data_IF_637945847499
#
_entry.id   IF_637945847499
#
_cell.length_a   1.000
_cell.length_b   1.000
_cell.length_c   1.000
_cell.angle_alpha   90.00
_cell.angle_beta   90.00
_cell.angle_gamma   90.00
#
_symmetry.space_group_name_H-M   'P 1'
#
loop_
_entity.id
_entity.type
_entity.pdbx_description
1 polymer ?
#
# COMPACT_ATOMS: atom_id res chain seq x y z
N UNK A 1 -7.45 21.79 10.00
CA UNK A 1 -6.92 22.41 8.48
C UNK A 1 -8.65 22.81 7.14
N UNK A 2 -9.13 23.60 7.14
CA UNK A 2 -10.07 23.52 6.19
C UNK A 2 -9.32 24.68 5.28
N UNK A 3 -9.44 23.94 3.76
CA UNK A 3 -8.65 24.80 2.59
C UNK A 3 -10.05 24.91 1.77
N UNK A 4 -9.75 26.12 0.58
CA UNK A 4 -11.10 26.51 -0.45
C UNK A 4 -11.10 25.61 -0.81
N UNK A 5 -10.32 24.41 -1.49
CA UNK A 5 -10.36 23.22 -1.95
C UNK A 5 -9.66 22.01 -1.23
N UNK A 6 -10.39 21.02 -1.43
CA UNK A 6 -9.88 19.64 -0.45
C UNK A 6 -10.15 18.53 -1.15
N UNK A 7 -9.01 17.80 -2.19
CA UNK A 7 -8.99 17.10 -2.92
C UNK A 7 -8.56 15.45 -1.91
N UNK A 8 -9.62 14.88 -2.15
CA UNK A 8 -9.80 13.22 -1.78
C UNK A 8 -9.17 12.49 -2.67
N UNK A 9 -7.94 11.46 -1.61
CA UNK A 9 -7.50 10.60 -2.35
C UNK A 9 -7.78 9.22 -2.36
N UNK A 10 -8.95 9.18 -1.34
CA UNK A 10 -9.59 7.64 -0.84
C UNK A 10 -10.33 7.41 -2.01
N UNK A 11 -10.81 6.30 -2.61
CA UNK A 11 -11.77 5.78 -3.30
C UNK A 11 -13.33 6.22 -2.51
N UNK A 12 -13.83 6.45 -3.59
CA UNK A 12 -15.45 6.65 -3.19
C UNK A 12 -16.14 5.38 -2.54
N UNK A 13 -15.40 4.11 -2.57
CA UNK A 13 -16.65 3.29 -2.06
C UNK A 13 -15.67 3.05 -0.57
N UNK A 14 -15.12 3.79 -0.06
CA UNK A 14 -14.64 3.86 1.19
C UNK A 14 -15.01 5.23 2.32
N UNK A 15 -16.16 6.14 1.33
CA UNK A 15 -16.56 7.52 1.81
C UNK A 15 -18.17 7.22 1.75
N UNK A 16 -18.14 7.64 2.62
CA UNK A 16 -20.44 8.41 2.91
C UNK A 16 -20.22 9.54 1.89
N UNK A 17 -20.50 9.83 0.69
CA UNK A 17 -20.52 11.03 0.04
C UNK A 17 -21.64 11.48 0.59
N UNK A 18 -22.52 11.53 1.07
CA UNK A 18 -23.79 12.30 1.95
C UNK A 18 -22.93 13.20 3.35
N UNK A 19 -21.61 12.96 3.80
CA UNK A 19 -21.16 13.54 4.57
C UNK A 19 -20.13 14.67 4.21
N UNK A 20 -20.04 14.67 3.18
CA UNK A 20 -18.70 15.95 2.45
C UNK A 20 -18.92 17.32 2.26
N UNK A 21 -18.05 17.99 2.75
CA UNK A 21 -18.79 19.45 2.31
C UNK A 21 -18.18 19.74 1.02
N UNK A 22 -19.09 21.17 0.27
CA UNK A 22 -19.10 21.13 -0.75
C UNK A 22 -17.60 21.52 -1.75
N UNK A 23 -16.83 21.94 -0.92
CA UNK A 23 -15.40 22.31 -0.80
C UNK A 23 -14.58 20.53 -0.99
N UNK A 24 -15.25 19.73 -0.98
CA UNK A 24 -14.06 18.28 -1.07
C UNK A 24 -14.88 17.82 -2.54
N UNK A 25 -13.50 17.67 -3.03
CA UNK A 25 -13.71 16.66 -4.27
C UNK A 25 -12.66 15.29 -4.02
N UNK A 26 -13.79 14.31 -4.64
CA UNK A 26 -13.00 12.97 -4.40
C UNK A 26 -12.48 13.04 -5.46
N UNK A 27 -11.17 12.46 -5.61
CA UNK A 27 -10.71 12.22 -6.78
C UNK A 27 -9.77 10.76 -7.29
N UNK A 28 -9.93 9.93 -5.61
CA UNK A 28 -9.66 9.00 -6.08
C UNK A 28 -7.82 9.06 -5.53
N UNK A 29 -6.95 7.39 -6.08
CA UNK A 29 -5.75 7.28 -5.82
C UNK A 29 -4.61 8.38 -6.29
N UNK A 30 -3.80 8.93 -6.30
CA UNK A 30 -2.54 9.25 -6.87
C UNK A 30 -1.54 8.27 -6.14
N UNK A 31 -1.06 7.42 -6.89
CA UNK A 31 0.25 6.53 -6.98
C UNK A 31 1.10 7.33 -7.45
N UNK A 32 2.66 7.17 -6.31
CA UNK A 32 3.93 8.12 -6.41
C UNK A 32 4.58 6.99 -7.82
N UNK A 33 4.84 7.44 -9.04
CA UNK A 33 5.71 6.16 -9.70
C UNK A 33 6.73 6.19 -9.79
N UNK A 34 7.38 6.16 -8.85
CA UNK A 34 9.23 6.20 -8.63
C UNK A 34 9.82 4.82 -9.04
N UNK A 35 10.96 5.31 -10.19
CA UNK A 35 11.04 4.21 -10.95
C UNK A 35 10.35 3.71 -12.11
N UNK A 36 11.54 3.39 -12.93
CA UNK A 36 10.83 2.54 -14.35
C UNK A 36 10.72 1.19 -14.75
N UNK A 37 11.52 0.05 -13.53
CA UNK A 37 11.54 -1.12 -13.97
C UNK A 37 12.41 -1.14 -12.40
N UNK A 38 11.82 -2.72 -11.98
CA UNK A 38 12.18 -3.41 -10.92
C UNK A 38 13.93 -4.27 -11.39
N UNK A 39 15.06 -3.71 -10.30
CA UNK A 39 15.86 -4.33 -9.93
C UNK A 39 16.32 -5.60 -10.93
N UNK A 40 17.23 -5.64 -11.47
CA UNK A 40 17.43 -7.00 -12.37
C UNK A 40 17.20 -8.57 -10.65
N UNK A 41 17.98 -7.98 -9.72
CA UNK A 41 18.69 -9.01 -8.53
C UNK A 41 17.16 -9.22 -8.33
N UNK A 42 15.65 -8.14 -8.16
CA UNK A 42 14.31 -9.17 -7.49
C UNK A 42 14.43 -9.58 -8.64
N UNK A 43 14.11 -9.32 -9.73
CA UNK A 43 13.72 -10.20 -10.42
C UNK A 43 13.83 -11.59 -10.84
N UNK A 44 15.53 -11.61 -10.73
CA UNK A 44 16.16 -12.78 -10.80
C UNK A 44 15.72 -13.80 -9.45
N UNK A 45 15.76 -13.44 -8.33
CA UNK A 45 14.81 -13.81 -6.96
C UNK A 45 13.71 -14.53 -7.26
N UNK A 46 12.24 -13.32 -7.92
CA UNK A 46 11.28 -13.76 -8.08
C UNK A 46 11.07 -14.85 -8.52
N UNK A 47 12.14 -14.61 -9.82
CA UNK A 47 11.89 -15.85 -11.18
C UNK A 47 12.48 -17.38 -10.45
N UNK A 48 13.62 -17.49 -9.85
CA UNK A 48 14.07 -18.77 -8.98
C UNK A 48 12.78 -19.14 -7.87
N UNK A 49 12.59 -18.05 -7.03
CA UNK A 49 11.53 -18.48 -6.25
C UNK A 49 10.13 -18.91 -6.61
N UNK A 50 9.42 -18.76 -7.76
CA UNK A 50 8.41 -19.25 -8.63
C UNK A 50 8.97 -20.53 -9.41
N UNK A 51 10.27 -20.95 -9.44
CA UNK A 51 10.40 -21.98 -10.10
C UNK A 51 10.22 -23.32 -8.30
N UNK A 52 10.95 -22.62 -7.59
CA UNK A 52 10.49 -23.36 -6.19
C UNK A 52 9.47 -23.47 -5.59
N UNK A 53 7.95 -23.04 -6.45
CA UNK A 53 6.68 -23.20 -6.12
C UNK A 53 6.62 -22.58 -4.91
N UNK A 54 7.27 -21.23 -4.83
CA UNK A 54 6.90 -20.49 -3.44
C UNK A 54 5.91 -19.26 -3.65
N UNK A 55 5.12 -18.81 -2.62
CA UNK A 55 4.54 -17.66 -3.19
C UNK A 55 5.47 -16.56 -2.48
N UNK A 56 5.22 -15.23 -3.13
CA UNK A 56 5.66 -14.12 -3.03
C UNK A 56 5.38 -13.16 -2.56
N UNK A 57 5.80 -13.02 -0.94
CA UNK A 57 5.46 -12.14 -0.22
C UNK A 57 6.09 -11.04 -0.17
N UNK A 58 5.30 -9.64 -0.40
CA UNK A 58 5.92 -8.36 -0.70
C UNK A 58 5.25 -7.87 1.47
N UNK A 59 6.68 -7.54 1.92
CA UNK A 59 6.74 -6.91 3.02
C UNK A 59 7.21 -5.73 3.25
N UNK A 60 6.18 -4.71 3.73
CA UNK A 60 6.60 -3.29 3.13
C UNK A 60 6.21 -2.49 4.85
N UNK A 61 6.46 -2.39 6.32
CA UNK A 61 6.67 -1.65 6.79
C UNK A 61 6.53 -0.06 7.26
N UNK A 62 6.91 0.75 5.90
CA UNK A 62 7.30 2.04 6.11
C UNK A 62 8.18 2.67 6.98
N UNK A 63 8.41 4.01 7.37
CA UNK A 63 9.14 4.48 8.16
C UNK A 63 8.66 3.97 9.87
N UNK A 64 7.43 3.71 10.18
CA UNK A 64 7.26 3.78 11.10
C UNK A 64 7.15 2.95 11.84
N UNK A 65 7.63 1.67 11.21
CA UNK A 65 7.73 -0.53 11.77
C UNK A 65 8.78 0.13 13.12
N UNK A 66 8.10 -0.93 13.93
CA UNK A 66 8.66 -1.05 15.22
C UNK A 66 9.64 -1.93 14.75
N UNK A 67 10.83 -1.48 15.13
CA UNK A 67 12.38 -3.11 14.51
C UNK A 67 12.22 -4.07 15.28
N UNK A 68 11.71 -4.24 16.57
CA UNK A 68 11.70 -5.40 17.27
C UNK A 68 10.29 -6.23 16.39
N UNK A 69 9.51 -5.39 16.30
CA UNK A 69 8.55 -6.62 15.95
C UNK A 69 8.43 -6.50 13.99
N UNK A 70 9.26 -5.48 13.79
CA UNK A 70 9.38 -6.28 12.33
C UNK A 70 10.15 -7.64 12.20
N UNK A 71 11.54 -7.35 13.07
CA UNK A 71 12.40 -8.56 13.04
C UNK A 71 11.62 -9.75 13.44
N UNK A 72 10.34 -9.62 14.67
CA UNK A 72 9.90 -11.01 14.78
C UNK A 72 8.86 -11.52 13.89
N UNK A 73 8.50 -10.64 13.12
CA UNK A 73 7.91 -11.41 12.10
C UNK A 73 8.28 -11.57 10.71
N UNK A 74 9.80 -11.19 10.36
CA UNK A 74 10.48 -11.71 9.15
C UNK A 74 11.03 -12.92 9.70
N UNK A 75 11.45 -13.01 11.35
CA UNK A 75 11.62 -14.41 11.67
C UNK A 75 10.94 -15.41 11.56
N UNK A 76 9.16 -15.55 11.56
CA UNK A 76 8.50 -15.99 11.04
C UNK A 76 8.60 -15.82 10.45
N UNK A 77 8.16 -15.46 8.75
CA UNK A 77 8.19 -15.75 7.95
C UNK A 77 9.19 -16.35 6.83
N UNK A 78 10.24 -15.77 7.27
CA UNK A 78 11.21 -17.06 6.65
C UNK A 78 11.71 -18.34 7.15
N UNK A 79 11.20 -18.80 7.97
CA UNK A 79 11.19 -20.06 8.14
C UNK A 79 10.38 -20.77 7.74
N UNK A 80 9.52 -20.17 6.90
CA UNK A 80 7.89 -20.79 6.11
C UNK A 80 8.55 -20.97 4.72
N UNK A 81 8.88 -22.70 4.63
CA UNK A 81 9.60 -23.18 3.18
C UNK A 81 8.56 -22.82 2.07
N UNK A 82 7.76 -22.41 2.19
CA UNK A 82 6.44 -22.07 1.20
C UNK A 82 6.38 -20.79 0.59
N UNK A 83 7.02 -19.91 1.42
CA UNK A 83 7.39 -18.35 1.08
C UNK A 83 8.15 -17.89 0.94
N UNK A 84 8.73 -16.79 -0.09
CA UNK A 84 9.78 -16.21 -0.54
C UNK A 84 9.32 -14.56 -0.20
N UNK A 85 9.96 -14.00 0.19
CA UNK A 85 9.87 -12.65 0.97
C UNK A 85 10.78 -11.33 0.18
N UNK A 86 9.71 -10.52 -0.17
CA UNK A 86 10.70 -9.03 -0.64
C UNK A 86 10.55 -7.89 0.54
N UNK A 87 11.26 -7.50 1.46
CA UNK A 87 11.06 -6.38 1.80
C UNK A 87 12.09 -5.70 2.20
N UNK A 88 11.41 -3.73 1.73
CA UNK A 88 12.14 -2.85 1.99
C UNK A 88 12.28 -2.34 3.13
N UNK A 89 12.95 -3.04 4.28
CA UNK A 89 13.23 -2.87 5.31
C UNK A 89 14.10 -2.93 6.03
N UNK A 90 15.32 -2.57 5.62
CA UNK A 90 16.98 -2.41 5.58
C UNK A 90 17.01 -1.36 6.77
N UNK A 91 16.60 -0.42 6.42
CA UNK A 91 16.49 0.94 7.15
C UNK A 91 16.11 0.87 8.70
N UNK A 92 15.26 -0.39 8.95
CA UNK A 92 14.54 -0.83 10.27
C UNK A 92 15.19 -1.19 10.85
N UNK A 93 16.38 -2.25 10.44
CA UNK A 93 16.74 -3.73 10.47
C UNK A 93 18.56 -2.95 11.39
N UNK A 94 18.61 -1.79 10.82
CA UNK A 94 20.20 -1.49 11.41
C UNK A 94 21.26 -2.25 11.35
N UNK A 95 21.19 -3.24 10.30
CA UNK A 95 22.22 -3.83 10.07
C UNK A 95 22.15 -5.50 10.60
N UNK A 96 20.75 -5.53 11.77
CA UNK A 96 21.07 -6.97 12.55
C UNK A 96 19.83 -7.92 12.02
N UNK A 97 20.42 -8.27 10.67
CA UNK A 97 19.39 -9.52 10.16
C UNK A 97 20.51 -10.58 9.75
N UNK A 98 19.96 -11.62 10.03
CA UNK A 98 20.28 -12.85 8.91
C UNK A 98 20.14 -13.45 8.02
N UNK A 99 20.73 -13.23 6.61
CA UNK A 99 20.62 -14.07 5.45
C UNK A 99 19.80 -15.00 5.29
N UNK A 100 18.71 -15.52 4.82
CA UNK A 100 17.80 -16.41 4.21
C UNK A 100 17.85 -16.57 2.59
N UNK A 101 17.83 -17.97 2.17
CA UNK A 101 17.22 -17.76 1.03
C UNK A 101 16.25 -17.54 0.72
N UNK A 102 15.31 -17.61 1.28
CA UNK A 102 13.95 -17.08 0.84
C UNK A 102 13.65 -15.31 1.70
N UNK A 103 14.66 -15.00 1.72
CA UNK A 103 14.33 -13.58 2.31
C UNK A 103 15.57 -12.40 1.81
N UNK A 104 14.84 -11.74 0.52
CA UNK A 104 15.59 -10.38 -0.31
C UNK A 104 15.00 -9.15 0.67
N UNK A 105 16.42 -8.58 0.74
CA UNK A 105 16.27 -7.35 1.80
C UNK A 105 16.96 -6.58 1.10
N UNK A 106 16.08 -5.02 0.88
CA UNK A 106 16.39 -4.03 0.35
C UNK A 106 15.95 -2.68 0.82
N UNK A 107 16.32 -1.50 0.36
CA UNK A 107 16.24 -0.08 1.22
C UNK A 107 15.11 0.14 0.73
N UNK A 108 15.01 0.33 -0.43
CA UNK A 108 13.66 0.61 -1.41
C UNK A 108 13.34 -0.11 -2.60
N UNK A 109 12.23 0.00 -2.98
CA UNK A 109 11.54 -0.94 -4.09
C UNK A 109 10.57 0.29 -5.15
N UNK A 110 10.05 0.50 -6.30
CA UNK A 110 9.09 0.78 -6.83
C UNK A 110 8.02 -0.43 -6.14
N UNK A 111 7.03 -0.22 -5.35
CA UNK A 111 6.03 -1.08 -4.86
C UNK A 111 5.14 -1.27 -6.59
N UNK A 112 4.68 -0.15 -6.97
CA UNK A 112 3.54 -0.27 -8.13
C UNK A 112 4.19 -1.59 -9.11
N UNK A 113 5.61 -1.71 -9.39
CA UNK A 113 6.07 -2.44 -10.11
C UNK A 113 6.13 -3.83 -9.40
N UNK A 114 5.63 -4.56 -8.14
CA UNK A 114 6.08 -5.74 -7.38
C UNK A 114 4.32 -6.03 -7.70
N UNK A 115 3.30 -5.90 -8.01
CA UNK A 115 2.28 -6.09 -7.94
C UNK A 115 1.72 -7.42 -8.70
N UNK A 116 2.32 -7.43 -9.91
CA UNK A 116 2.33 -8.36 -10.73
C UNK A 116 2.98 -9.90 -10.00
N UNK A 117 4.18 -9.62 -9.30
CA UNK A 117 4.80 -10.69 -9.14
C UNK A 117 4.67 -11.67 -7.51
N UNK A 118 3.74 -10.18 -7.00
CA UNK A 118 3.14 -11.20 -5.53
C UNK A 118 2.24 -11.62 -5.27
N UNK A 119 2.03 -12.74 -4.68
CA UNK A 119 0.39 -13.21 -4.19
C UNK A 119 -0.31 -12.84 -3.16
N UNK A 120 0.60 -12.05 -1.82
CA UNK A 120 -0.17 -11.60 -1.14
C UNK A 120 1.38 -10.20 -0.54
N UNK A 121 0.29 -8.95 -0.02
CA UNK A 121 1.23 -8.22 1.13
C UNK A 121 1.13 -8.62 2.34
N UNK A 122 2.35 -7.80 3.26
CA UNK A 122 2.16 -7.73 5.05
C UNK A 122 2.36 -6.32 5.04
N UNK A 123 1.87 -5.31 5.62
CA UNK A 123 1.92 -3.95 5.61
C UNK A 123 1.45 -3.42 6.89
N UNK A 124 2.02 -2.16 7.08
CA UNK A 124 1.90 -1.57 8.05
C UNK A 124 0.10 -0.64 7.89
N UNK A 125 -0.40 0.04 7.06
CA UNK A 125 -1.95 0.32 6.84
C UNK A 125 -1.61 1.30 6.57
N UNK A 126 -0.48 2.51 6.07
CA UNK A 126 -0.52 3.84 5.82
C UNK A 126 -1.25 3.62 4.21
N UNK A 127 -1.81 4.71 4.09
CA UNK A 127 -2.99 5.38 2.88
C UNK A 127 -2.25 4.83 1.77
N UNK A 128 -0.93 5.32 1.64
CA UNK A 128 -0.76 5.19 -0.20
C UNK A 128 -0.20 3.42 -0.36
N UNK A 129 0.19 3.19 0.79
CA UNK A 129 0.62 1.20 0.45
C UNK A 129 -0.79 0.33 0.68
N UNK A 130 -1.59 0.91 1.35
CA UNK A 130 -2.70 0.38 1.40
C UNK A 130 -3.72 0.42 -0.02
N UNK A 131 -3.64 1.72 -0.83
CA UNK A 131 -4.34 1.82 -2.26
C UNK A 131 -2.77 1.43 -2.93
N UNK A 132 -1.83 1.04 -2.98
CA UNK A 132 -0.94 0.56 -3.56
C UNK A 132 -1.09 -1.27 -3.66
N UNK A 133 -1.88 -2.00 -2.49
CA UNK A 133 -2.01 -2.59 -2.52
C UNK A 133 -3.38 -3.49 -2.55
N UNK A 134 -4.23 -2.80 -2.40
CA UNK A 134 -5.39 -2.55 -3.51
C UNK A 134 -5.94 -2.38 -5.12
N UNK A 135 -4.83 -1.99 -5.55
CA UNK A 135 -4.63 -1.40 -6.76
C UNK A 135 -3.98 -2.29 -7.56
N UNK A 136 -3.53 -3.48 -6.75
CA UNK A 136 -2.49 -4.55 -7.01
C UNK A 136 -3.77 -5.67 -7.68
N UNK A 137 -4.73 -5.63 -6.78
CA UNK A 137 -5.87 -6.99 -7.00
C UNK A 137 -5.48 -7.70 -5.88
N UNK A 138 -4.47 -7.65 -5.39
CA UNK A 138 -3.71 -9.12 -4.54
C UNK A 138 -4.07 -9.06 -2.66
N UNK A 139 -4.46 -9.56 -2.10
CA UNK A 139 -4.80 -9.55 -0.46
C UNK A 139 -3.93 -8.79 0.01
N UNK A 140 -4.22 -8.67 1.51
CA UNK A 140 -2.90 -8.14 2.34
C UNK A 140 -3.08 -8.64 3.81
N UNK A 141 -2.05 -9.03 4.64
CA UNK A 141 -2.32 -8.70 6.12
C UNK A 141 -1.84 -7.57 7.15
N UNK A 142 -2.63 -6.66 7.40
CA UNK A 142 -2.41 -5.14 7.95
C UNK A 142 -2.06 -5.42 9.59
N UNK A 143 -0.85 -4.50 9.54
CA UNK A 143 -0.74 -4.20 11.45
C UNK A 143 -0.72 -3.10 11.44
N UNK A 144 -1.91 -2.05 11.95
CA UNK A 144 -1.74 -0.61 11.97
C UNK A 144 -0.75 -0.30 13.51
N UNK A 145 0.01 0.65 13.07
CA UNK A 145 0.75 1.39 14.19
C UNK A 145 0.37 2.25 14.85
N UNK A 146 -0.33 3.56 14.11
CA UNK A 146 -1.09 4.41 14.70
C UNK A 146 -3.23 4.18 14.00
N UNK A 147 -3.78 4.67 14.79
CA UNK A 147 -4.73 4.81 14.47
C UNK A 147 -5.28 5.22 12.93
N UNK A 148 -4.86 6.30 12.57
CA UNK A 148 -5.40 6.48 10.58
C UNK A 148 -4.53 4.86 9.93
N UNK A 149 -4.00 4.30 10.45
CA UNK A 149 -3.58 3.02 9.58
C UNK A 149 -4.63 2.02 10.03
N UNK A 150 -4.58 1.72 11.16
CA UNK A 150 -5.10 1.17 11.75
C UNK A 150 -7.22 0.91 11.01
N UNK A 151 -7.41 2.24 10.54
CA UNK A 151 -9.13 2.69 9.98
C UNK A 151 -8.59 2.38 8.89
N UNK A 152 -7.47 2.59 7.80
CA UNK A 152 -7.34 2.36 6.69
C UNK A 152 -7.09 0.61 6.20
N UNK A 153 -6.95 0.04 7.26
CA UNK A 153 -6.98 -1.53 7.00
C UNK A 153 -8.52 -2.01 6.97
N UNK A 154 -8.83 -1.54 8.58
CA UNK A 154 -10.05 -1.74 8.97
C UNK A 154 -11.08 -1.53 7.77
N UNK A 155 -11.13 -1.00 6.78
CA UNK A 155 -12.07 -0.67 6.15
C UNK A 155 -11.64 -1.72 4.62
N UNK A 156 -10.61 -2.28 4.38
CA UNK A 156 -10.36 -3.74 3.38
C UNK A 156 -10.91 -4.77 4.08
N UNK A 157 -10.42 -4.84 5.63
CA UNK A 157 -11.46 -6.13 6.28
C UNK A 157 -12.70 -6.03 6.10
N UNK A 158 -13.76 -5.20 6.25
CA UNK A 158 -14.68 -4.95 6.15
C UNK A 158 -15.48 -5.41 4.25
N UNK A 159 -14.02 -5.07 3.72
CA UNK A 159 -14.97 -5.25 2.32
C UNK A 159 -14.57 -6.74 2.34
N UNK A 160 -13.40 -7.17 2.53
CA UNK A 160 -13.01 -8.32 2.53
C UNK A 160 -11.77 -9.02 1.68
N UNK A 161 -10.64 -7.98 1.90
CA UNK A 161 -9.80 -8.07 0.80
C UNK A 161 -8.39 -8.22 1.63
N UNK A 162 -8.95 -8.39 3.03
CA UNK A 162 -7.46 -8.01 3.98
C UNK A 162 -8.17 -8.85 5.53
N UNK A 163 -6.82 -8.90 6.10
CA UNK A 163 -6.61 -9.34 7.15
C UNK A 163 -5.80 -8.53 8.66
N UNK A 164 -7.01 -8.34 9.25
CA UNK A 164 -5.91 -7.21 10.18
C UNK A 164 -5.10 -8.13 11.08
N UNK A 165 -3.80 -7.36 11.49
CA UNK A 165 -3.40 -8.35 12.96
C UNK A 165 -3.25 -7.44 13.81
N UNK A 166 -3.80 -7.69 14.68
CA UNK A 166 -3.93 -7.16 16.33
C UNK A 166 -2.44 -7.04 17.37
N UNK A 167 -2.14 -6.37 18.13
CA UNK A 167 -1.41 -6.59 18.81
C UNK A 167 -2.06 -7.07 20.15
N UNK A 168 -0.89 -8.00 21.19
CA UNK A 168 0.15 -8.31 20.47
C UNK A 168 0.36 -9.02 19.47
N UNK A 169 1.33 -9.34 18.75
CA UNK A 169 1.81 -10.33 17.58
C UNK A 169 2.12 -11.49 18.35
N UNK A 170 1.47 -13.12 18.09
CA UNK A 170 2.43 -13.94 18.62
C UNK A 170 1.86 -14.87 17.14
N UNK A 171 2.56 -15.60 17.38
CA UNK A 171 2.86 -16.56 16.06
C UNK A 171 1.52 -17.57 15.79
N UNK A 172 0.98 -17.81 16.93
CA UNK A 172 -0.65 -17.85 16.34
C UNK A 172 -1.29 -17.24 15.52
N UNK A 173 -1.32 -15.94 15.82
CA UNK A 173 -2.03 -14.66 15.10
C UNK A 173 -1.56 -15.08 13.76
N UNK A 174 -0.28 -15.36 13.49
CA UNK A 174 -0.13 -15.08 12.20
C UNK A 174 0.30 -16.15 11.36
N UNK A 175 0.42 -17.24 12.35
CA UNK A 175 -0.54 -18.41 11.54
C UNK A 175 -1.96 -18.78 11.08
N UNK A 176 -2.76 -17.58 11.73
CA UNK A 176 -4.16 -17.98 11.55
C UNK A 176 -3.91 -16.42 10.13
N UNK A 177 -3.50 -15.42 10.27
CA UNK A 177 -3.93 -14.44 9.15
C UNK A 177 -3.19 -14.94 8.14
N UNK A 178 -1.86 -16.08 7.73
CA UNK A 178 -1.26 -16.27 6.86
C UNK A 178 -2.08 -17.40 6.22
N UNK A 179 -2.48 -18.36 6.85
CA UNK A 179 -4.06 -19.14 6.51
C UNK A 179 -5.33 -18.31 5.96
N UNK A 180 -5.61 -17.63 6.24
CA UNK A 180 -6.74 -16.83 6.16
C UNK A 180 -6.56 -15.68 4.33
N UNK A 181 -5.73 -15.30 4.68
CA UNK A 181 -5.36 -14.24 3.43
C UNK A 181 -4.90 -15.09 2.52
N UNK A 182 -4.91 -16.89 2.27
CA UNK A 182 -4.43 -17.54 1.27
C UNK A 182 -6.07 -18.11 0.51
N UNK A 183 -6.94 -17.80 1.36
CA UNK A 183 -8.52 -18.07 1.23
C UNK A 183 -8.66 -17.60 0.18
N UNK A 184 -9.26 -18.09 -1.02
CA UNK A 184 -9.79 -17.93 -2.46
C UNK A 184 -10.64 -16.71 -2.89
N UNK A 185 -11.67 -16.86 -1.48
CA UNK A 185 -12.63 -15.44 -1.28
C UNK A 185 -11.92 -14.56 -0.72
N UNK A 186 -10.84 -14.00 -0.29
CA UNK A 186 -9.60 -13.02 0.08
C UNK A 186 -9.59 -12.65 -1.33
N UNK A 187 -9.02 -13.79 -1.96
CA UNK A 187 -8.49 -13.14 -3.16
C UNK A 187 -9.24 -12.39 -4.04
N UNK A 188 -10.74 -13.48 -4.33
CA UNK A 188 -11.44 -12.67 -5.11
C UNK A 188 -12.00 -11.29 -5.14
N UNK A 189 -12.51 -10.67 -3.96
CA UNK A 189 -12.21 -9.57 -3.09
C UNK A 189 -11.28 -8.83 -3.56
N UNK A 190 -9.70 -9.39 -3.46
CA UNK A 190 -8.99 -7.93 -3.53
C UNK A 190 -8.80 -7.81 -5.13
N UNK A 191 -9.12 -9.07 -5.80
CA UNK A 191 -9.66 -8.64 -7.29
C UNK A 191 -10.65 -8.25 -7.83
N UNK A 192 -11.59 -7.88 -7.45
CA UNK A 192 -12.68 -7.26 -7.47
C UNK A 192 -12.68 -5.71 -7.23
N UNK A 193 -12.27 -5.37 -5.73
CA UNK A 193 -11.71 -4.18 -5.58
C UNK A 193 -10.63 -3.54 -6.35
N UNK A 194 -9.77 -4.31 -6.94
CA UNK A 194 -9.44 -3.65 -8.33
C UNK A 194 -9.30 -2.91 -9.06
N UNK A 195 -10.79 -2.85 -9.26
CA UNK A 195 -11.47 -1.91 -10.34
C UNK A 195 -11.74 -1.27 -9.96
N UNK A 196 -11.95 -0.93 -8.58
CA UNK A 196 -12.51 0.73 -7.70
C UNK A 196 -11.35 1.66 -7.71
N UNK A 197 -9.69 0.97 -8.19
CA UNK A 197 -8.80 2.07 -7.96
C UNK A 197 -8.13 2.39 -9.44
N UNK A 198 -8.62 3.23 -9.61
CA UNK A 198 -8.58 3.31 -11.19
C UNK A 198 -7.03 4.64 -10.79
N UNK A 199 -6.25 4.43 -11.96
CA UNK A 199 -5.10 5.07 -12.18
C UNK A 199 -5.01 7.05 -12.88
N UNK A 200 -6.49 7.18 -12.68
CA UNK A 200 -6.24 9.03 -13.10
C UNK A 200 -6.62 9.64 -11.91
N UNK A 201 -6.41 9.43 -10.94
CA UNK A 201 -6.24 10.49 -9.78
C UNK A 201 -5.75 11.76 -10.04
N UNK A 202 -4.44 11.57 -10.52
CA UNK A 202 -4.05 13.21 -10.69
C UNK A 202 -4.63 14.18 -11.93
N UNK A 203 -4.94 13.15 -12.88
CA UNK A 203 -6.11 13.80 -13.89
C UNK A 203 -7.38 14.78 -13.11
N UNK A 204 -8.06 13.20 -12.15
CA UNK A 204 -9.14 14.50 -12.38
C UNK A 204 -8.64 15.61 -11.10
N UNK A 205 -7.68 15.22 -10.39
CA UNK A 205 -7.08 16.14 -9.46
C UNK A 205 -6.80 17.65 -10.11
N UNK A 206 -6.12 17.74 -11.31
CA UNK A 206 -5.52 18.81 -12.09
C UNK A 206 -7.17 19.04 -12.67
N UNK A 207 -8.21 19.01 -13.09
CA UNK A 207 -9.51 19.36 -13.19
C UNK A 207 -9.99 20.07 -12.22
N UNK A 208 -10.03 19.51 -11.62
CA UNK A 208 -10.88 20.03 -9.94
C UNK A 208 -10.19 21.50 -9.80
N UNK A 209 -8.77 21.83 -9.69
CA UNK A 209 -8.08 22.40 -9.83
C UNK A 209 -8.30 23.77 -10.34
N UNK A 210 -8.36 23.63 -11.86
CA UNK A 210 -8.65 24.32 -13.12
C UNK A 210 -9.85 24.90 -12.86
N UNK A 211 -11.09 23.70 -12.56
CA UNK A 211 -12.09 24.35 -12.93
C UNK A 211 -12.08 25.34 -11.23
N UNK A 212 -11.40 24.54 -10.44
CA UNK A 212 -11.73 25.82 -8.93
C UNK A 212 -11.52 27.41 -9.21
N UNK A 213 -9.97 26.85 -9.98
CA UNK A 213 -9.35 28.53 -10.43
C UNK A 213 -10.33 29.52 -11.29
N UNK A 214 -11.16 28.97 -11.79
CA UNK A 214 -11.77 29.37 -13.07
C UNK A 214 -13.13 30.14 -12.63
N UNK A 215 -13.81 29.18 -11.53
CA UNK A 215 -14.57 29.61 -10.47
C UNK A 215 -14.60 30.74 -9.91
N UNK A 216 -13.25 30.84 -9.20
CA UNK A 216 -13.12 31.99 -8.18
C UNK A 216 -12.18 33.30 -9.00
N UNK A 217 -11.78 33.11 -10.32
CA UNK A 217 -11.57 33.96 -10.68
C UNK A 217 -10.11 35.06 -9.96
N UNK A 218 -9.37 34.76 -9.94
CA UNK A 218 -8.36 35.47 -9.14
C UNK A 218 -7.80 36.88 -10.08
N UNK A 219 -7.86 37.38 -9.95
CA UNK A 219 -7.01 38.82 -10.99
C UNK A 219 -6.26 38.40 -11.48
N UNK A 220 -5.71 37.86 -12.39
CA UNK A 220 -3.87 38.05 -13.26
C UNK A 220 -3.80 39.06 -13.00
N UNK A 221 -2.51 39.60 -11.89
CA UNK A 221 -2.03 41.05 -12.15
C UNK A 221 -1.63 41.08 -13.11
N UNK A 222 -2.15 41.58 -14.31
CA UNK A 222 -1.22 42.25 -15.74
C UNK A 222 0.43 42.50 -15.48
N UNK A 223 1.28 42.11 -15.76
CA UNK A 223 2.59 42.49 -16.10
C UNK A 223 2.53 43.47 -16.91
N UNK A 224 2.26 44.70 -16.18
CA UNK A 224 2.78 46.16 -16.80
C UNK A 224 2.51 47.56 -15.93
N UNK A 225 3.80 47.20 -15.17
CA UNK A 225 4.15 48.76 -14.53
C UNK A 225 5.58 48.41 -14.08
N UNK A 226 6.49 48.48 -14.68
CA UNK A 226 8.25 48.56 -14.45
C UNK A 226 8.60 49.07 -15.47
N UNK A 227 8.23 50.50 -15.72
CA UNK A 227 9.45 51.39 -16.55
C UNK A 227 10.04 52.15 -15.78
#
# INVERSE_FOLDING_TARGET
>A
MDADLNLITTPDLFLTKEQLPENYQIVGPIFAKLGSSLPDEVLTFIQQKRRERKRIVYFAMGSSGNPRMVRKILAFLRNRSELAIIAPVTHLLKGKHNDSENLFLTEYLPSHLLHEHIDFSFIHGGEGTVQTACASGKPFIGIGMHYEQYCNIQYCVAYGNAIALTKPVTVKKLEAALTEVCLPKIRQQACQLKKHFPTNGPQKAMQEIEHFLEKNSFPTKKKSDYH
#
